data_IF_056214265194
#
_entry.id   IF_056214265194
#
_cell.length_a   1.000
_cell.length_b   1.000
_cell.length_c   1.000
_cell.angle_alpha   90.00
_cell.angle_beta   90.00
_cell.angle_gamma   90.00
#
_symmetry.space_group_name_H-M   'P 1'
#
loop_
_entity.id
_entity.type
_entity.pdbx_description
1 polymer ?
#
# COMPACT_ATOMS: atom_id res chain seq x y z
N UNK A 1 -14.65 -1.65 3.52
CA UNK A 1 -14.94 -2.71 2.34
C UNK A 1 -13.86 -3.74 3.17
N UNK A 2 -12.89 -3.54 3.76
CA UNK A 2 -12.01 -4.83 4.52
C UNK A 2 -12.77 -5.27 5.51
N UNK A 3 -12.67 -6.29 5.52
CA UNK A 3 -13.47 -7.28 6.34
C UNK A 3 -13.28 -8.86 6.32
N UNK A 4 -13.76 -9.51 7.23
CA UNK A 4 -14.03 -11.18 7.49
C UNK A 4 -14.93 -11.62 6.75
N UNK A 5 -14.84 -13.04 5.30
CA UNK A 5 -15.74 -13.31 4.71
C UNK A 5 -15.49 -14.43 5.16
N UNK A 6 -16.67 -15.20 5.27
CA UNK A 6 -17.10 -16.82 5.55
C UNK A 6 -17.31 -17.17 4.19
N UNK A 7 -17.43 -19.06 4.25
CA UNK A 7 -18.06 -19.59 3.70
C UNK A 7 -18.50 -20.69 4.43
N UNK A 8 -19.29 -20.90 4.27
CA UNK A 8 -20.61 -21.84 4.30
C UNK A 8 -21.10 -22.84 3.54
N UNK A 9 -20.60 -24.81 3.66
CA UNK A 9 -20.93 -25.62 2.79
C UNK A 9 -21.95 -26.37 3.74
N UNK A 10 -23.07 -26.94 3.15
CA UNK A 10 -23.83 -27.18 3.82
C UNK A 10 -24.65 -28.79 3.23
N UNK A 11 -24.54 -30.05 3.44
CA UNK A 11 -24.60 -31.06 3.06
C UNK A 11 -26.17 -31.54 3.10
N UNK A 12 -26.99 -31.89 2.23
CA UNK A 12 -28.69 -31.66 2.30
C UNK A 12 -29.06 -32.66 2.24
N UNK A 13 -28.45 -34.17 2.54
CA UNK A 13 -28.51 -35.54 2.67
C UNK A 13 -27.68 -35.79 3.86
N UNK A 14 -28.63 -36.80 5.16
CA UNK A 14 -28.49 -37.39 6.44
C UNK A 14 -27.00 -38.08 6.50
N UNK A 15 -26.70 -37.86 7.32
CA UNK A 15 -26.24 -36.75 8.30
C UNK A 15 -25.98 -34.93 7.70
N UNK A 16 -27.25 -34.42 8.47
CA UNK A 16 -26.76 -32.92 7.55
C UNK A 16 -25.24 -32.67 8.34
N UNK A 17 -24.21 -32.53 7.87
CA UNK A 17 -22.63 -31.41 8.25
C UNK A 17 -22.97 -30.05 7.16
N UNK A 18 -22.43 -29.34 8.56
CA UNK A 18 -22.52 -28.09 7.82
C UNK A 18 -20.64 -27.62 8.04
N UNK A 19 -20.09 -27.06 7.26
CA UNK A 19 -18.61 -26.86 7.25
C UNK A 19 -18.54 -24.99 7.24
N UNK A 20 -18.07 -24.47 7.89
CA UNK A 20 -18.01 -23.31 8.04
C UNK A 20 -16.21 -22.42 7.98
N UNK A 21 -15.85 -21.97 7.34
CA UNK A 21 -14.63 -21.31 7.25
C UNK A 21 -14.58 -19.63 7.17
N UNK A 22 -13.63 -19.37 7.45
CA UNK A 22 -12.77 -17.64 7.41
C UNK A 22 -11.76 -17.01 7.11
N UNK A 23 -12.01 -15.97 5.92
CA UNK A 23 -10.57 -15.38 5.53
C UNK A 23 -10.73 -14.15 6.14
N UNK A 24 -9.77 -13.13 6.08
CA UNK A 24 -9.71 -11.72 6.14
C UNK A 24 -9.39 -11.25 4.70
N UNK A 25 -10.32 -10.55 4.09
CA UNK A 25 -10.20 -9.52 2.96
C UNK A 25 -9.72 -8.28 3.36
N UNK A 26 -8.72 -7.78 3.04
CA UNK A 26 -8.11 -6.16 3.14
C UNK A 26 -7.41 -5.78 1.53
N UNK A 27 -8.63 -4.90 1.61
CA UNK A 27 -8.51 -3.96 0.64
C UNK A 27 -7.43 -3.18 0.38
N UNK A 28 -6.67 -2.70 -0.68
CA UNK A 28 -5.44 -1.91 -1.09
C UNK A 28 -6.20 -1.26 -2.32
N UNK A 29 -5.65 -0.04 -2.12
CA UNK A 29 -5.82 1.10 -3.35
C UNK A 29 -4.17 1.61 -3.62
N UNK A 30 -4.22 1.33 -4.52
CA UNK A 30 -2.79 1.64 -5.00
C UNK A 30 -2.49 3.30 -5.50
N UNK A 31 -1.57 3.57 -5.53
CA UNK A 31 -1.90 5.20 -5.56
C UNK A 31 -1.42 5.63 -7.54
N UNK A 32 -1.83 6.06 -7.76
CA UNK A 32 -2.31 5.91 -9.51
C UNK A 32 -1.23 6.82 -10.31
N UNK A 33 0.15 7.58 -9.43
CA UNK A 33 1.32 8.32 -10.07
C UNK A 33 2.13 7.85 -9.21
N UNK A 34 3.05 8.43 -9.72
CA UNK A 34 4.76 7.86 -9.23
C UNK A 34 4.72 9.11 -8.04
N UNK A 35 5.63 8.70 -6.53
CA UNK A 35 5.95 9.76 -6.26
C UNK A 35 5.75 11.10 -6.71
N UNK A 36 6.05 12.43 -6.41
CA UNK A 36 6.43 13.98 -6.81
C UNK A 36 7.39 14.10 -5.78
N UNK A 37 8.73 14.23 -6.78
CA UNK A 37 9.53 14.96 -5.80
C UNK A 37 9.70 16.72 -6.22
N UNK A 38 9.27 17.77 -4.51
CA UNK A 38 9.41 18.92 -5.28
C UNK A 38 10.24 19.36 -4.37
N UNK A 39 10.68 20.78 -4.34
CA UNK A 39 11.47 21.86 -3.60
C UNK A 39 12.98 21.52 -3.76
N UNK A 40 13.63 20.86 -4.95
CA UNK A 40 14.86 20.68 -5.42
C UNK A 40 15.29 21.98 -6.25
N UNK A 41 16.22 22.24 -6.16
CA UNK A 41 17.03 23.56 -6.91
C UNK A 41 17.50 22.91 -8.33
N UNK A 42 17.96 23.62 -9.00
CA UNK A 42 18.71 23.43 -10.32
C UNK A 42 20.17 23.14 -10.27
N UNK A 43 20.90 23.86 -9.45
CA UNK A 43 21.99 23.50 -9.26
C UNK A 43 21.87 23.84 -7.72
N UNK A 44 23.33 23.18 -7.07
CA UNK A 44 23.96 23.61 -5.52
C UNK A 44 25.52 23.46 -5.82
N UNK A 45 25.91 24.23 -4.42
CA UNK A 45 27.30 24.68 -4.63
C UNK A 45 27.79 23.61 -3.14
N UNK A 46 29.02 23.29 -3.01
CA UNK A 46 29.67 22.11 -2.03
C UNK A 46 29.17 23.13 -0.81
N UNK A 47 28.58 22.32 0.41
CA UNK A 47 28.37 22.98 1.48
C UNK A 47 26.64 23.04 1.14
N UNK A 48 25.62 22.78 0.32
CA UNK A 48 24.99 23.18 0.15
C UNK A 48 23.68 22.26 0.73
N UNK A 49 22.94 22.66 1.67
CA UNK A 49 21.52 21.52 1.70
C UNK A 49 20.84 21.25 0.95
N UNK A 50 20.75 20.32 0.53
CA UNK A 50 19.68 19.53 0.14
C UNK A 50 18.13 19.00 0.33
N UNK A 51 17.69 19.77 0.34
CA UNK A 51 15.90 20.19 1.21
C UNK A 51 14.68 19.39 -0.28
N UNK A 52 14.26 18.37 -0.20
CA UNK A 52 13.15 17.97 -1.22
C UNK A 52 12.25 17.31 -0.40
N UNK A 53 10.85 17.84 -0.90
CA UNK A 53 9.46 17.15 -0.64
C UNK A 53 9.25 15.83 -1.62
N UNK A 54 8.90 14.73 -0.82
CA UNK A 54 8.23 13.37 -1.79
C UNK A 54 7.19 13.21 -1.27
N UNK A 55 6.39 13.42 -2.05
CA UNK A 55 4.80 13.12 -1.89
C UNK A 55 4.15 12.09 -3.09
N UNK A 56 3.81 11.03 -2.53
CA UNK A 56 2.59 9.75 -3.08
C UNK A 56 1.04 10.54 -3.04
N UNK A 57 0.65 10.17 -4.37
CA UNK A 57 -0.57 9.83 -4.31
C UNK A 57 -1.54 9.42 -3.24
N UNK A 58 -2.71 9.31 -2.86
CA UNK A 58 -3.51 8.75 -2.01
C UNK A 58 -3.47 7.31 -1.85
N UNK A 59 -3.30 6.98 -0.97
CA UNK A 59 -3.04 5.36 -1.02
C UNK A 59 -3.45 4.52 0.13
N UNK A 60 -4.00 3.17 0.01
CA UNK A 60 -4.44 2.66 1.35
C UNK A 60 -3.69 1.32 1.21
N UNK A 61 -2.71 0.44 2.41
CA UNK A 61 -2.47 1.87 3.62
C UNK A 61 -1.58 2.71 2.77
N UNK A 62 -1.13 3.44 4.03
CA UNK A 62 -0.48 4.73 3.38
C UNK A 62 1.48 3.89 2.78
N UNK A 63 1.26 4.83 1.42
CA UNK A 63 2.53 4.29 0.79
C UNK A 63 4.01 4.41 1.62
N UNK A 64 4.99 3.41 1.46
CA UNK A 64 6.39 3.73 1.96
C UNK A 64 7.20 4.54 0.88
N UNK A 65 7.64 5.44 1.43
CA UNK A 65 8.71 6.81 0.45
C UNK A 65 9.56 6.14 0.84
N UNK A 66 10.92 5.71 -0.11
CA UNK A 66 12.25 6.03 -0.20
C UNK A 66 13.01 7.05 -1.01
N UNK A 67 13.95 7.45 -0.25
CA UNK A 67 14.67 9.26 -1.78
C UNK A 67 16.11 8.05 -1.73
N UNK A 68 16.63 8.16 -3.03
CA UNK A 68 17.45 7.65 -3.69
C UNK A 68 18.24 8.84 -4.20
N UNK A 69 19.88 9.06 -3.46
CA UNK A 69 20.40 10.03 -4.53
C UNK A 69 21.85 9.14 -5.08
N UNK A 70 21.81 9.32 -6.45
CA UNK A 70 23.00 8.84 -6.96
C UNK A 70 22.69 7.00 -6.90
N UNK A 71 21.95 6.64 -6.75
CA UNK A 71 21.77 5.19 -6.19
C UNK A 71 22.16 4.75 -4.92
N UNK A 72 22.10 6.12 -3.91
CA UNK A 72 22.67 5.98 -2.59
C UNK A 72 21.41 5.96 -1.67
N UNK A 73 21.16 4.85 -0.86
CA UNK A 73 20.03 5.30 -0.08
C UNK A 73 20.36 5.92 1.49
#
# INVERSE_FOLDING_TARGET
>A
LSGMYGCEVIADNPPFDTKYDVGNLTIAVLPQQNPALEGLRSHYQLGDVLEAECTSPPSYPPAELTFYLNDIQ
#
